data_IF_719208265551
#
_entry.id   IF_719208265551
#
_cell.length_a   1.000
_cell.length_b   1.000
_cell.length_c   1.000
_cell.angle_alpha   90.00
_cell.angle_beta   90.00
_cell.angle_gamma   90.00
#
_symmetry.space_group_name_H-M   'P 1'
#
loop_
_entity.id
_entity.type
_entity.pdbx_description
1 polymer ?
#
# COMPACT_ATOMS: atom_id res chain seq x y z
N UNK A 1 -25.73 5.87 6.54
CA UNK A 1 -25.72 5.91 5.06
C UNK A 1 -24.68 6.97 4.36
N UNK A 2 -24.34 7.71 5.38
CA UNK A 2 -23.23 8.58 4.92
C UNK A 2 -21.78 8.11 4.98
N UNK A 3 -21.93 6.95 5.86
CA UNK A 3 -20.76 6.10 5.89
C UNK A 3 -20.74 5.33 4.81
N UNK A 4 -21.99 4.52 4.84
CA UNK A 4 -21.47 3.68 3.51
C UNK A 4 -21.05 4.27 1.70
N UNK A 5 -21.66 5.86 1.67
CA UNK A 5 -21.39 6.23 0.68
C UNK A 5 -19.48 6.85 0.61
N UNK A 6 -19.31 7.24 2.11
CA UNK A 6 -17.53 7.45 1.96
C UNK A 6 -17.06 6.16 1.43
N UNK A 7 -17.05 4.80 2.67
CA UNK A 7 -16.62 3.59 1.97
C UNK A 7 -16.52 3.42 0.41
N UNK A 8 -17.50 3.52 -0.55
CA UNK A 8 -18.29 3.24 -1.46
C UNK A 8 -16.94 4.07 -2.29
N UNK A 9 -16.89 5.07 -2.27
CA UNK A 9 -15.80 6.54 -2.42
C UNK A 9 -14.72 6.29 -2.51
N UNK A 10 -14.52 5.79 -1.12
CA UNK A 10 -13.03 5.13 -0.54
C UNK A 10 -12.44 4.25 -1.33
N UNK A 11 -13.27 3.40 -1.84
CA UNK A 11 -13.22 2.00 -2.16
C UNK A 11 -12.60 2.04 -3.75
N UNK A 12 -13.61 2.92 -4.36
CA UNK A 12 -12.95 3.73 -5.78
C UNK A 12 -11.74 3.89 -5.71
N UNK A 13 -11.41 4.73 -4.37
CA UNK A 13 -9.84 6.22 -4.87
C UNK A 13 -8.85 4.57 -4.83
N UNK A 14 -8.85 3.33 -3.82
CA UNK A 14 -8.43 2.61 -3.57
C UNK A 14 -8.03 2.04 -4.87
N UNK A 15 -8.95 1.82 -5.49
CA UNK A 15 -8.88 0.58 -7.19
C UNK A 15 -8.12 1.50 -7.54
N UNK A 16 -8.33 2.67 -8.17
CA UNK A 16 -7.70 3.68 -8.88
C UNK A 16 -6.41 3.90 -8.86
N UNK A 17 -5.92 4.13 -7.38
CA UNK A 17 -4.47 3.72 -7.12
C UNK A 17 -3.75 2.77 -6.90
N UNK A 18 -4.74 1.68 -6.95
CA UNK A 18 -3.78 0.19 -7.65
C UNK A 18 -3.49 -0.03 -9.35
N UNK A 19 -4.60 0.46 -9.66
CA UNK A 19 -4.59 0.24 -11.20
C UNK A 19 -3.08 1.20 -11.80
N UNK A 20 -3.43 2.48 -11.46
CA UNK A 20 -2.22 3.56 -11.24
C UNK A 20 -0.62 2.65 -11.19
N UNK A 21 -0.85 1.91 -9.87
CA UNK A 21 0.42 1.60 -9.50
C UNK A 21 0.85 0.49 -10.69
N UNK A 22 0.07 -0.82 -10.96
CA UNK A 22 0.11 -1.57 -11.77
C UNK A 22 0.80 -0.90 -13.43
N UNK A 23 -0.08 0.13 -13.81
CA UNK A 23 0.25 0.48 -15.17
C UNK A 23 1.39 1.53 -15.52
N UNK A 24 2.38 1.54 -14.25
CA UNK A 24 3.39 2.76 -14.34
C UNK A 24 4.65 1.79 -14.45
N UNK A 25 5.27 2.20 -15.71
CA UNK A 25 6.60 1.82 -16.92
C UNK A 25 7.39 1.20 -16.30
N UNK A 26 7.74 -0.21 -15.99
CA UNK A 26 9.03 -0.30 -15.83
C UNK A 26 10.42 0.53 -16.06
N UNK A 27 11.27 1.38 -15.07
CA UNK A 27 12.24 1.97 -15.31
C UNK A 27 12.87 1.48 -13.93
N UNK A 28 14.21 2.44 -13.89
CA UNK A 28 15.30 1.85 -12.65
C UNK A 28 14.90 2.58 -11.49
N UNK A 29 14.88 1.62 -10.31
CA UNK A 29 14.16 2.07 -9.13
C UNK A 29 12.96 2.14 -9.37
N UNK A 30 12.38 1.52 -10.08
CA UNK A 30 10.69 1.62 -10.13
C UNK A 30 9.64 1.09 -8.58
N UNK A 31 10.31 -0.23 -8.14
CA UNK A 31 10.28 -1.06 -7.21
C UNK A 31 9.81 0.00 -5.78
N UNK A 32 11.17 0.72 -5.70
CA UNK A 32 10.49 1.55 -4.46
C UNK A 32 9.09 2.58 -4.92
N UNK A 33 9.43 3.10 -5.96
CA UNK A 33 8.04 3.90 -6.13
C UNK A 33 7.07 3.61 -5.70
N UNK A 34 7.01 2.47 -6.14
CA UNK A 34 5.72 1.02 -6.28
C UNK A 34 5.54 0.93 -4.45
N UNK A 35 6.13 0.45 -3.94
CA UNK A 35 6.02 0.23 -2.42
C UNK A 35 5.93 1.93 -1.91
N UNK A 36 6.32 2.80 -2.22
CA UNK A 36 6.04 4.26 -1.42
C UNK A 36 4.48 4.18 -1.71
N UNK A 37 4.21 4.51 -3.37
CA UNK A 37 2.41 4.48 -3.33
C UNK A 37 1.77 3.59 -2.53
N UNK A 38 2.23 2.01 -3.03
CA UNK A 38 1.28 1.02 -1.82
C UNK A 38 1.20 1.30 -0.42
N UNK A 39 2.46 1.80 -0.13
CA UNK A 39 2.17 2.31 1.85
C UNK A 39 1.50 3.36 1.88
N UNK A 40 0.99 4.54 0.99
CA UNK A 40 0.23 5.44 1.06
C UNK A 40 -1.14 5.21 0.58
N UNK A 41 -1.53 3.89 0.19
CA UNK A 41 -2.49 3.57 0.04
C UNK A 41 -2.73 2.25 1.80
N UNK A 42 -1.95 1.78 1.83
CA UNK A 42 -2.08 1.35 3.37
C UNK A 42 -2.63 2.07 4.20
N UNK A 43 -1.86 3.06 4.48
CA UNK A 43 -1.89 4.45 5.58
C UNK A 43 -3.22 4.97 5.38
N UNK A 44 -4.18 4.87 4.16
CA UNK A 44 -5.02 5.05 4.13
C UNK A 44 -6.41 4.31 4.43
N UNK A 45 -5.96 3.10 3.97
CA UNK A 45 -6.59 1.78 4.35
C UNK A 45 -6.91 1.46 5.89
N UNK A 46 -5.58 1.91 6.78
CA UNK A 46 -5.84 2.24 8.44
C UNK A 46 -6.16 3.19 9.06
N UNK A 47 -6.85 4.36 8.46
CA UNK A 47 -7.38 5.50 8.82
C UNK A 47 -8.81 4.68 9.13
N UNK A 48 -9.23 4.63 7.51
CA UNK A 48 -11.02 3.95 7.19
C UNK A 48 -11.06 2.91 8.27
N UNK A 49 -10.10 1.66 8.12
CA UNK A 49 -10.69 1.24 9.48
C UNK A 49 -10.75 1.65 11.52
N UNK A 50 -9.31 2.64 11.18
CA UNK A 50 -9.73 3.04 12.35
C UNK A 50 -11.55 4.44 12.65
N UNK A 51 -12.06 4.51 11.61
CA UNK A 51 -12.97 5.44 11.17
C UNK A 51 -14.32 3.98 11.89
N UNK A 52 -13.91 3.26 10.96
CA UNK A 52 -15.33 1.95 11.10
C UNK A 52 -14.81 1.45 12.30
N UNK A 53 -14.79 1.85 13.17
CA UNK A 53 -14.28 1.19 14.79
C UNK A 53 -13.77 -0.36 15.04
N UNK A 54 -12.67 -0.54 13.74
CA UNK A 54 -11.73 -1.71 13.93
C UNK A 54 -10.39 -1.13 14.04
N UNK A 55 -10.28 -0.98 15.47
CA UNK A 55 -8.95 -0.89 15.95
C UNK A 55 -7.72 -1.67 16.27
N UNK A 56 -8.37 -3.00 16.84
CA UNK A 56 -7.58 -3.98 16.08
C UNK A 56 -6.64 -4.36 14.92
N UNK A 57 -7.53 -4.56 14.13
CA UNK A 57 -7.50 -3.99 12.34
C UNK A 57 -6.45 -3.61 11.99
N UNK A 58 -6.65 -2.43 12.68
CA UNK A 58 -5.68 -1.10 12.28
C UNK A 58 -4.31 -1.50 12.51
N UNK A 59 -4.41 -1.70 14.11
CA UNK A 59 -3.19 -1.91 14.67
C UNK A 59 -2.20 -3.10 14.07
N UNK A 60 -2.54 -3.80 13.95
CA UNK A 60 -2.19 -4.94 13.13
C UNK A 60 -1.39 -4.72 11.36
N UNK A 61 -2.41 -3.97 11.02
CA UNK A 61 -1.97 -3.35 9.68
C UNK A 61 -1.20 -2.70 9.37
N UNK A 62 -0.97 -1.80 10.56
CA UNK A 62 0.14 -0.46 10.76
C UNK A 62 1.86 -1.39 11.35
N UNK A 63 1.30 -2.55 11.53
CA UNK A 63 2.58 -3.23 11.84
C UNK A 63 3.24 -3.96 10.82
N UNK A 64 2.31 -4.36 10.09
CA UNK A 64 2.56 -5.09 8.77
C UNK A 64 2.87 -4.78 7.23
N UNK A 65 2.40 -3.23 7.35
CA UNK A 65 2.63 -2.71 6.07
C UNK A 65 4.54 -2.51 5.96
N UNK A 66 4.66 -1.67 6.85
CA UNK A 66 6.52 -1.33 7.17
C UNK A 66 7.43 -2.22 6.98
N UNK A 67 6.96 -3.76 7.05
CA UNK A 67 7.44 -4.67 7.56
C UNK A 67 7.51 -5.82 6.08
N UNK A 68 5.91 -5.64 5.52
CA UNK A 68 6.64 -6.47 4.35
C UNK A 68 6.82 -5.14 2.87
N UNK A 69 6.94 -4.30 3.36
CA UNK A 69 7.38 -3.14 2.53
C UNK A 69 8.97 -3.29 2.50
N UNK A 70 9.86 -3.33 3.45
CA UNK A 70 10.76 -3.84 3.54
C UNK A 70 11.50 -5.05 3.26
N UNK A 71 10.72 -5.96 3.25
CA UNK A 71 11.39 -7.32 3.19
C UNK A 71 11.12 -7.31 1.94
N UNK A 72 9.96 -7.23 0.75
CA UNK A 72 9.91 -6.73 -0.79
C UNK A 72 11.44 -5.87 -1.24
N UNK A 73 11.62 -4.48 -0.50
CA UNK A 73 12.56 -3.54 -1.15
C UNK A 73 13.95 -4.43 -0.75
N UNK A 74 14.19 -5.58 0.49
CA UNK A 74 15.79 -6.04 0.86
C UNK A 74 15.41 -7.41 -0.52
N UNK A 75 14.68 -8.29 -0.36
CA UNK A 75 14.60 -8.96 -1.89
C UNK A 75 15.12 -8.51 -3.27
N UNK A 76 14.52 -7.31 -3.78
CA UNK A 76 14.83 -6.78 -4.87
C UNK A 76 16.76 -5.93 -4.40
N UNK A 77 17.09 -5.78 -3.68
CA UNK A 77 18.07 -5.03 -3.60
C UNK A 77 19.05 -6.64 -3.47
N UNK A 78 19.02 -7.13 -2.48
CA UNK A 78 19.73 -8.86 -2.98
C UNK A 78 19.33 -9.59 -4.38
N UNK A 79 18.89 -9.70 -5.27
CA UNK A 79 18.40 -9.75 -6.78
C UNK A 79 19.18 -8.79 -7.89
N UNK A 80 18.82 -7.74 -7.17
CA UNK A 80 19.73 -6.91 -8.32
C UNK A 80 21.61 -7.03 -7.72
N UNK A 81 21.65 -7.38 -6.82
CA UNK A 81 23.59 -7.66 -6.08
C UNK A 81 24.07 -8.82 -6.72
N UNK A 82 23.37 -9.87 -6.54
CA UNK A 82 23.43 -10.89 -7.60
C UNK A 82 23.80 -11.23 -8.69
N UNK A 83 23.26 -10.05 -9.17
CA UNK A 83 23.00 -10.02 -10.90
C UNK A 83 24.36 -9.45 -11.32
N UNK A 84 25.30 -8.96 -10.62
CA UNK A 84 26.46 -7.96 -10.74
C UNK A 84 27.69 -8.56 -10.94
#
# INVERSE_FOLDING_TARGET
MLDNVVLIVSSIGILLASIRLWMEEDRKNILYARLHIAGVIDIACIIIMLIMNQPLLALVYLILCPFAAHAIANANYYDEYNKE
#
